data_IF_112861777572
#
_entry.id   IF_112861777572
#
_cell.length_a   1.000
_cell.length_b   1.000
_cell.length_c   1.000
_cell.angle_alpha   90.00
_cell.angle_beta   90.00
_cell.angle_gamma   90.00
#
_symmetry.space_group_name_H-M   'P 1'
#
loop_
_entity.id
_entity.type
_entity.pdbx_description
1 polymer ?
#
# COMPACT_ATOMS: atom_id res chain seq x y z
N UNK A 1 5.23 12.84 10.05
CA UNK A 1 3.89 12.65 9.98
C UNK A 1 3.36 11.17 9.77
N UNK A 2 2.47 10.22 10.89
CA UNK A 2 2.16 9.68 10.81
C UNK A 2 0.99 8.94 9.89
N UNK A 3 -0.13 10.03 9.21
CA UNK A 3 -0.87 9.23 8.75
C UNK A 3 -0.99 10.08 7.30
N UNK A 4 -0.93 9.63 6.11
CA UNK A 4 -1.56 9.79 5.10
C UNK A 4 -2.17 9.33 3.78
N UNK A 5 -3.77 9.94 3.65
CA UNK A 5 -4.44 9.72 2.94
C UNK A 5 -3.92 10.19 1.35
N UNK A 6 -4.91 9.69 0.41
CA UNK A 6 -4.60 10.20 -0.76
C UNK A 6 -5.75 8.70 -1.70
N UNK A 7 -7.09 9.35 -1.55
CA UNK A 7 -8.15 8.97 -2.19
C UNK A 7 -9.36 9.49 -2.78
N UNK A 8 -10.03 8.62 -3.52
CA UNK A 8 -10.92 9.34 -4.85
C UNK A 8 -10.03 9.79 -5.90
N UNK A 9 -9.87 8.90 -6.73
CA UNK A 9 -9.18 8.73 -7.98
C UNK A 9 -8.25 9.83 -8.24
N UNK A 10 -7.51 9.74 -7.43
CA UNK A 10 -6.31 10.42 -7.71
C UNK A 10 -5.64 9.98 -9.03
N UNK A 11 -5.91 8.97 -9.19
CA UNK A 11 -5.26 8.60 -10.53
C UNK A 11 -3.77 8.10 -10.28
N UNK A 12 -3.66 7.77 -8.44
CA UNK A 12 -2.41 6.61 -8.41
C UNK A 12 -2.06 5.17 -8.83
N UNK A 13 -1.38 5.04 -9.88
CA UNK A 13 -1.05 3.78 -10.72
C UNK A 13 0.03 3.01 -9.64
N UNK A 14 0.50 2.21 -10.09
CA UNK A 14 1.28 1.02 -8.92
C UNK A 14 2.61 1.60 -9.15
N UNK A 15 3.08 2.38 -9.95
CA UNK A 15 4.78 3.12 -9.73
C UNK A 15 4.29 4.27 -8.38
N UNK A 16 3.70 5.37 -8.71
CA UNK A 16 3.14 6.11 -7.39
C UNK A 16 2.84 5.42 -6.39
N UNK A 17 2.33 4.28 -5.90
CA UNK A 17 2.19 3.39 -4.61
C UNK A 17 3.89 2.91 -4.25
N UNK A 18 4.34 2.43 -5.53
CA UNK A 18 5.65 2.12 -5.33
C UNK A 18 6.74 3.63 -4.81
N UNK A 19 6.75 4.22 -5.06
CA UNK A 19 6.99 5.80 -4.66
C UNK A 19 6.54 6.05 -3.26
N UNK A 20 5.33 6.06 -2.83
CA UNK A 20 5.42 6.19 -1.74
C UNK A 20 5.66 4.74 -0.63
N UNK A 21 5.42 3.69 -0.62
CA UNK A 21 6.34 2.49 -0.37
C UNK A 21 7.67 3.03 0.15
N UNK A 22 8.89 3.38 -1.21
CA UNK A 22 10.12 3.28 -1.21
C UNK A 22 10.90 4.83 -0.04
N UNK A 23 9.87 5.77 -0.07
CA UNK A 23 10.12 7.34 0.73
C UNK A 23 10.40 7.29 2.15
N UNK A 24 11.71 7.27 2.05
CA UNK A 24 12.41 7.63 3.65
C UNK A 24 12.01 8.54 4.77
N UNK A 25 11.31 9.55 3.75
CA UNK A 25 10.82 10.64 4.73
C UNK A 25 9.23 10.40 5.07
N UNK A 26 8.40 9.18 4.88
CA UNK A 26 7.71 8.27 5.15
C UNK A 26 7.80 7.32 6.45
N UNK A 27 9.04 7.18 6.66
CA UNK A 27 9.41 6.45 7.83
C UNK A 27 8.69 6.04 8.91
N UNK A 28 8.24 7.39 9.46
CA UNK A 28 7.83 7.45 10.68
C UNK A 28 5.69 7.19 10.14
N UNK A 29 5.25 7.08 8.93
CA UNK A 29 4.01 6.78 8.58
C UNK A 29 3.46 5.19 9.25
N UNK A 30 2.45 5.64 9.98
CA UNK A 30 1.71 4.58 10.60
C UNK A 30 0.45 4.05 9.88
N UNK A 31 -0.19 5.02 9.27
CA UNK A 31 -1.56 4.65 8.01
C UNK A 31 -1.30 5.37 6.98
N UNK A 32 -1.40 4.26 5.76
CA UNK A 32 -1.40 4.50 4.46
C UNK A 32 -2.90 4.28 4.17
N UNK A 33 -3.15 5.10 3.61
CA UNK A 33 -5.34 4.93 2.64
C UNK A 33 -4.76 5.51 1.07
N UNK A 34 -5.02 4.36 0.28
CA UNK A 34 -4.55 4.41 -1.30
C UNK A 34 -5.74 3.98 -1.76
N UNK A 35 -7.16 4.14 -1.26
CA UNK A 35 -8.35 3.66 -1.30
C UNK A 35 -8.72 4.14 -3.21
N UNK A 36 -9.65 3.84 -3.75
CA UNK A 36 -9.85 3.94 -4.82
C UNK A 36 -9.53 5.04 -5.82
N UNK A 37 -8.14 4.18 -6.32
CA UNK A 37 -7.41 4.49 -7.33
C UNK A 37 -6.89 3.57 -8.30
N UNK A 38 -5.85 3.72 -8.63
CA UNK A 38 -5.58 2.97 -10.11
C UNK A 38 -4.15 2.10 -10.06
N UNK A 39 -4.36 1.34 -8.77
CA UNK A 39 -3.35 0.69 -8.77
C UNK A 39 -3.16 -1.25 -9.19
N UNK A 40 -3.08 -1.48 -9.81
CA UNK A 40 -2.85 -3.04 -10.23
C UNK A 40 -1.98 -3.80 -9.84
N UNK A 41 -2.06 -5.39 -10.56
CA UNK A 41 -1.67 -5.85 -9.01
C UNK A 41 0.57 -5.62 -8.90
N UNK A 42 0.91 -5.14 -10.32
CA UNK A 42 2.26 -4.55 -9.71
C UNK A 42 2.09 -3.77 -8.69
N UNK A 43 1.35 -3.27 -8.08
CA UNK A 43 1.12 -2.81 -6.63
C UNK A 43 0.79 -3.52 -5.85
N UNK A 44 0.89 -4.98 -6.13
CA UNK A 44 0.55 -5.72 -4.68
C UNK A 44 1.84 -6.65 -4.75
N UNK A 45 3.11 -6.65 -5.80
CA UNK A 45 4.30 -7.01 -5.62
C UNK A 45 4.95 -6.07 -5.34
N UNK A 46 4.67 -4.87 -4.99
CA UNK A 46 4.90 -3.93 -3.57
C UNK A 46 5.68 -4.28 -2.53
N UNK A 47 5.53 -5.57 -2.36
CA UNK A 47 6.06 -6.52 -0.74
C UNK A 47 7.17 -5.91 0.01
N UNK A 48 8.34 -6.29 -1.25
CA UNK A 48 9.65 -5.56 -0.85
C UNK A 48 10.14 -4.51 -0.65
N UNK A 49 8.97 -3.50 -0.75
CA UNK A 49 9.39 -2.00 -0.60
C UNK A 49 9.06 -1.26 0.32
N UNK A 50 8.05 -2.12 1.64
CA UNK A 50 7.60 -1.97 2.55
C UNK A 50 8.34 -1.72 3.58
N UNK A 51 9.66 -2.18 3.75
CA UNK A 51 10.97 -2.23 4.59
C UNK A 51 11.44 -0.51 5.27
N UNK A 52 11.17 0.01 4.16
CA UNK A 52 11.18 1.36 4.63
C UNK A 52 9.68 2.06 5.03
N UNK A 53 8.82 1.49 5.26
CA UNK A 53 7.51 1.78 5.97
C UNK A 53 7.45 0.84 7.46
N UNK A 54 8.62 0.66 8.58
CA UNK A 54 8.50 -0.61 9.29
C UNK A 54 7.73 -0.47 9.89
N UNK A 55 6.89 0.77 10.60
CA UNK A 55 6.02 1.41 11.39
C UNK A 55 4.74 1.55 11.05
N UNK A 56 4.53 0.63 9.58
CA UNK A 56 3.10 0.34 8.95
C UNK A 56 2.22 -0.20 9.89
N UNK A 57 0.93 0.43 10.07
CA UNK A 57 0.12 -0.77 10.74
C UNK A 57 -1.47 -0.98 10.27
N UNK A 58 -1.71 0.15 9.46
CA UNK A 58 -2.58 0.30 8.36
C UNK A 58 -3.20 0.77 6.96
N UNK A 59 -2.89 -0.28 6.13
CA UNK A 59 -3.05 0.37 4.97
C UNK A 59 -4.03 -0.65 4.06
N UNK A 60 -5.19 0.63 3.45
CA UNK A 60 -6.18 0.18 2.56
C UNK A 60 -5.82 0.57 1.20
N UNK A 61 -6.43 -0.19 0.44
CA UNK A 61 -6.13 0.10 -1.29
C UNK A 61 -7.19 -0.79 -1.68
N UNK A 62 -8.24 -0.61 -1.33
CA UNK A 62 -10.11 -0.80 -1.30
C UNK A 62 -9.92 -0.38 -2.55
N UNK A 63 -10.84 -0.95 -3.65
CA UNK A 63 -11.39 -0.15 -5.02
C UNK A 63 -10.39 0.33 -5.84
N UNK A 64 -9.01 -0.59 -5.70
CA UNK A 64 -8.29 -0.45 -6.81
C UNK A 64 -8.34 -1.34 -8.06
N UNK A 65 -7.54 -1.13 -9.09
CA UNK A 65 -7.54 -2.46 -9.99
C UNK A 65 -6.81 -3.70 -9.85
N UNK A 66 -6.99 -3.92 -8.40
CA UNK A 66 -6.27 -5.57 -8.15
C UNK A 66 -7.01 -6.47 -8.65
N UNK A 67 -6.38 -7.69 -9.26
CA UNK A 67 -7.09 -8.81 -9.95
C UNK A 67 -7.06 -9.81 -8.36
N UNK A 68 -7.13 -10.86 -8.14
CA UNK A 68 -7.35 -11.63 -7.30
C UNK A 68 -6.27 -11.99 -6.77
N UNK A 69 -5.46 -12.01 -7.92
CA UNK A 69 -3.43 -12.56 -8.30
C UNK A 69 -2.96 -11.59 -6.68
N UNK A 70 -2.88 -10.11 -7.99
CA UNK A 70 -2.63 -9.33 -6.63
C UNK A 70 -3.06 -8.86 -5.12
N UNK A 71 -4.30 -9.10 -4.93
CA UNK A 71 -4.78 -9.11 -3.27
C UNK A 71 -4.08 -10.45 -2.76
N UNK A 72 -3.95 -12.14 -3.03
CA UNK A 72 -3.49 -12.65 -2.64
C UNK A 72 -1.75 -12.62 -2.15
N UNK A 73 -1.47 -11.63 -3.42
CA UNK A 73 0.03 -11.43 -3.27
C UNK A 73 0.29 -10.29 -1.92
N UNK A 74 -0.84 -9.52 -1.97
CA UNK A 74 -0.64 -8.49 -0.55
C UNK A 74 -0.73 -8.95 0.56
N UNK A 75 -2.10 -10.20 0.44
CA UNK A 75 -2.41 -10.89 1.80
C UNK A 75 -1.16 -11.84 2.38
N UNK A 76 -0.02 -12.36 1.15
CA UNK A 76 0.76 -13.18 1.76
C UNK A 76 2.33 -12.83 1.38
N UNK A 77 2.27 -11.28 1.78
CA UNK A 77 3.22 -10.44 1.97
C UNK A 77 3.84 -10.86 2.98
N UNK A 78 5.48 -10.88 3.21
CA UNK A 78 6.45 -11.13 4.37
C UNK A 78 7.03 -9.82 4.75
N UNK A 79 6.31 -8.85 3.95
CA UNK A 79 7.21 -7.40 4.38
C UNK A 79 6.19 -6.79 5.14
N UNK A 80 4.81 -7.17 5.03
CA UNK A 80 3.90 -6.51 5.76
C UNK A 80 4.02 -6.90 7.55
N UNK A 81 4.84 -7.40 7.86
CA UNK A 81 4.66 -8.30 9.32
C UNK A 81 4.58 -7.46 10.25
N UNK A 82 4.47 -5.76 10.70
CA UNK A 82 3.74 -4.81 10.94
C UNK A 82 2.97 -4.42 11.20
N UNK A 83 1.85 -4.98 9.80
CA UNK A 83 0.34 -4.55 9.96
C UNK A 83 -0.16 -5.36 10.62
N UNK A 84 -1.68 -4.51 11.42
CA UNK A 84 -2.20 -4.82 12.21
C UNK A 84 -3.74 -4.48 11.18
N UNK A 85 -4.10 -3.96 10.32
CA UNK A 85 -5.02 -3.77 9.42
C UNK A 85 -4.49 -3.66 8.04
N UNK A 86 -5.11 -4.34 7.15
CA UNK A 86 -5.17 -4.57 5.54
C UNK A 86 -6.55 -4.58 5.01
N UNK A 87 -6.77 -3.88 4.44
CA UNK A 87 -8.03 -3.36 3.40
C UNK A 87 -7.64 -3.50 1.95
N UNK A 88 -8.23 -4.30 1.04
CA UNK A 88 -8.08 -4.65 -0.11
C UNK A 88 -9.59 -4.72 -0.82
N UNK A 89 -10.87 -4.83 -0.40
CA UNK A 89 -11.81 -4.99 -1.20
C UNK A 89 -12.86 -3.60 -0.98
#
# INVERSE_FOLDING_TARGET
METLSIENENWIHGSGAKAISESKNLSSLKRLVLALNAIGDEGGNMSCQFKTLSGLQFLNVAGNKLTPRGEDALQKSTALTGMKILEIV
#
